data_IF_531935171530
#
_entry.id   IF_531935171530
#
_cell.length_a   1.000
_cell.length_b   1.000
_cell.length_c   1.000
_cell.angle_alpha   90.00
_cell.angle_beta   90.00
_cell.angle_gamma   90.00
#
_symmetry.space_group_name_H-M   'P 1'
#
loop_
_entity.id
_entity.type
_entity.pdbx_description
1 polymer ?
#
# COMPACT_ATOMS: atom_id res chain seq x y z
N UNK A 1 -4.31 22.59 -42.10
CA UNK A 1 -4.95 23.35 -41.48
C UNK A 1 -3.49 24.13 -40.34
N UNK A 2 -2.77 24.89 -41.28
CA UNK A 2 -1.69 25.97 -40.79
C UNK A 2 -1.95 26.64 -39.77
N UNK A 3 -0.61 26.17 -39.05
CA UNK A 3 0.15 27.31 -37.61
C UNK A 3 -0.74 28.53 -37.62
N UNK A 4 -2.01 28.54 -36.61
CA UNK A 4 -1.91 30.06 -36.50
C UNK A 4 -0.81 30.33 -35.44
N UNK A 5 -0.24 31.27 -36.59
CA UNK A 5 0.62 31.75 -36.10
C UNK A 5 1.12 32.35 -34.31
N UNK A 6 1.96 31.09 -33.73
CA UNK A 6 2.17 31.76 -32.43
C UNK A 6 2.74 32.94 -31.91
N UNK A 7 1.34 33.99 -31.95
CA UNK A 7 2.02 34.73 -31.31
C UNK A 7 2.93 35.26 -30.23
N UNK A 8 4.15 35.65 -30.23
CA UNK A 8 5.02 35.72 -29.12
C UNK A 8 4.26 35.99 -28.11
N UNK A 9 4.49 34.72 -27.28
CA UNK A 9 3.93 35.29 -25.49
C UNK A 9 4.75 35.45 -24.67
N UNK A 10 5.08 36.36 -23.85
CA UNK A 10 5.60 36.28 -22.81
C UNK A 10 5.65 35.35 -21.88
N UNK A 11 6.98 34.36 -22.00
CA UNK A 11 7.40 33.57 -21.06
C UNK A 11 7.76 34.03 -19.39
N UNK A 12 7.23 33.60 -18.70
CA UNK A 12 7.27 33.70 -17.14
C UNK A 12 8.21 32.20 -16.92
N UNK A 13 8.78 32.01 -15.58
CA UNK A 13 8.96 30.98 -15.25
C UNK A 13 8.27 30.73 -14.16
N UNK A 14 7.92 31.46 -13.13
CA UNK A 14 6.77 31.05 -12.06
C UNK A 14 5.89 32.13 -12.05
N UNK A 15 4.41 31.61 -11.48
CA UNK A 15 3.31 32.54 -11.10
C UNK A 15 3.55 33.60 -10.10
N UNK A 16 4.40 33.03 -9.02
CA UNK A 16 5.16 33.93 -8.18
C UNK A 16 6.11 34.91 -8.51
N UNK A 17 6.28 35.47 -9.84
CA UNK A 17 7.16 36.03 -10.56
C UNK A 17 6.43 37.05 -11.06
N UNK A 18 5.14 36.83 -12.03
CA UNK A 18 4.31 37.45 -11.96
C UNK A 18 3.43 38.57 -10.76
N UNK A 19 3.43 37.54 -9.89
CA UNK A 19 2.47 38.15 -8.35
C UNK A 19 3.71 39.18 -8.14
N UNK A 20 4.69 38.67 -8.03
CA UNK A 20 6.05 40.03 -7.65
C UNK A 20 6.47 41.47 -8.31
N UNK A 21 6.13 40.92 -9.67
CA UNK A 21 5.58 42.16 -10.53
C UNK A 21 4.61 42.55 -10.40
N UNK A 22 3.54 42.29 -10.19
CA UNK A 22 2.49 42.90 -10.11
C UNK A 22 2.69 43.94 -8.91
N UNK A 23 3.27 43.39 -7.74
CA UNK A 23 3.41 43.91 -6.54
C UNK A 23 4.48 45.15 -6.50
N UNK A 24 5.52 44.98 -6.90
CA UNK A 24 6.57 46.04 -7.35
C UNK A 24 6.15 46.73 -8.13
N UNK A 25 5.01 46.58 -9.32
CA UNK A 25 4.52 47.88 -10.04
C UNK A 25 3.60 48.68 -9.14
N UNK A 26 2.73 47.94 -8.61
CA UNK A 26 2.19 48.60 -7.53
C UNK A 26 2.38 49.79 -6.52
N UNK A 27 3.71 49.29 -5.69
CA UNK A 27 4.00 49.99 -4.88
C UNK A 27 4.88 51.33 -5.30
N UNK A 28 5.75 50.77 -6.61
CA UNK A 28 6.07 52.45 -7.63
C UNK A 28 5.17 53.03 -7.91
N UNK A 29 3.79 52.70 -8.38
CA UNK A 29 2.91 53.50 -8.84
C UNK A 29 2.21 54.36 -7.31
N UNK A 30 2.09 53.46 -6.71
CA UNK A 30 1.68 54.72 -5.37
C UNK A 30 2.78 55.32 -4.77
N UNK A 31 4.49 55.17 -4.80
CA UNK A 31 4.87 56.44 -4.66
C UNK A 31 5.03 57.24 -5.59
N UNK A 32 5.11 56.89 -6.31
CA UNK A 32 4.98 58.06 -7.55
C UNK A 32 3.32 58.88 -7.50
N UNK A 33 2.61 58.40 -7.04
CA UNK A 33 1.26 59.35 -6.95
C UNK A 33 1.28 60.07 -5.56
N UNK A 34 1.92 59.80 -4.33
CA UNK A 34 2.44 59.76 -3.15
C UNK A 34 3.26 61.10 -3.06
N UNK A 35 3.96 61.31 -3.85
CA UNK A 35 5.36 62.30 -4.43
C UNK A 35 4.34 63.40 -5.00
N UNK A 36 3.15 63.07 -6.18
CA UNK A 36 2.43 64.02 -7.08
C UNK A 36 1.69 64.44 -6.27
N UNK A 37 1.22 64.04 -5.09
CA UNK A 37 -0.35 64.55 -4.34
C UNK A 37 0.60 65.33 -2.94
N UNK A 38 1.81 64.87 -2.87
CA UNK A 38 2.67 65.99 -1.62
C UNK A 38 2.64 67.31 -2.54
N UNK A 39 2.88 67.63 -3.23
CA UNK A 39 2.57 68.92 -4.09
C UNK A 39 1.19 69.90 -4.14
N UNK A 40 0.63 68.80 -3.74
CA UNK A 40 -1.41 69.78 -3.70
C UNK A 40 -2.41 69.16 -2.55
N UNK A 41 -3.05 70.33 -2.36
CA UNK A 41 -4.16 69.83 -1.39
C UNK A 41 -5.70 69.38 -1.90
N UNK A 42 -5.54 67.82 -2.44
CA UNK A 42 -6.61 67.29 -2.88
C UNK A 42 -6.84 65.74 -1.66
N UNK A 43 -7.46 66.95 -0.43
CA UNK A 43 -7.53 65.67 0.65
C UNK A 43 -9.28 65.07 0.17
N UNK A 44 -9.91 65.53 -0.34
CA UNK A 44 -11.15 64.69 -0.51
C UNK A 44 -11.50 63.58 -2.40
N UNK A 45 -10.43 64.35 -2.89
CA UNK A 45 -10.27 63.39 -4.30
C UNK A 45 -9.40 62.34 -3.92
N UNK A 46 -8.35 62.30 -3.15
CA UNK A 46 -7.28 60.87 -2.98
C UNK A 46 -7.55 60.03 -3.00
N UNK A 47 -8.62 59.66 -1.84
CA UNK A 47 -9.20 58.46 -1.88
C UNK A 47 -9.67 57.66 -3.22
N UNK A 48 -10.49 58.75 -4.19
CA UNK A 48 -11.28 58.06 -5.13
C UNK A 48 -9.72 58.06 -6.44
N UNK A 49 -8.74 58.97 -6.29
CA UNK A 49 -7.80 58.75 -7.07
C UNK A 49 -7.25 57.13 -7.39
N UNK A 50 -6.70 56.74 -6.01
CA UNK A 50 -6.46 55.96 -5.34
C UNK A 50 -6.96 54.58 -5.67
N UNK A 51 -7.98 54.69 -5.37
CA UNK A 51 -8.94 53.79 -6.11
C UNK A 51 -9.26 53.30 -7.07
N UNK A 52 -8.98 54.72 -8.39
CA UNK A 52 -9.07 54.22 -9.63
C UNK A 52 -7.60 53.67 -9.83
N UNK A 53 -6.42 54.35 -9.23
CA UNK A 53 -5.17 54.14 -9.92
C UNK A 53 -5.10 51.98 -9.75
N UNK A 54 -5.59 51.80 -8.44
CA UNK A 54 -5.78 50.37 -8.59
C UNK A 54 -6.53 49.59 -9.02
N UNK A 55 -7.75 49.84 -9.86
CA UNK A 55 -8.34 49.26 -10.75
C UNK A 55 -7.79 49.46 -12.04
N UNK A 56 -7.04 50.41 -12.50
CA UNK A 56 -6.13 50.62 -13.49
C UNK A 56 -4.94 49.83 -13.27
N UNK A 57 -4.59 49.41 -12.50
CA UNK A 57 -3.40 48.31 -12.20
C UNK A 57 -4.05 46.28 -12.80
N UNK A 58 -5.29 47.02 -11.53
CA UNK A 58 -5.93 45.16 -11.43
C UNK A 58 -6.37 45.28 -13.36
N UNK A 59 -6.78 46.28 -14.09
CA UNK A 59 -7.52 45.67 -15.15
C UNK A 59 -6.01 45.87 -16.13
N UNK A 60 -4.67 46.43 -16.22
CA UNK A 60 -3.66 46.30 -16.86
C UNK A 60 -2.83 44.97 -16.71
N UNK A 61 -3.22 44.45 -15.44
CA UNK A 61 -2.74 42.79 -15.44
C UNK A 61 -3.83 42.06 -15.64
N UNK A 62 -5.23 42.07 -15.86
CA UNK A 62 -5.63 41.36 -16.26
C UNK A 62 -5.46 41.05 -17.86
N UNK A 63 -5.37 42.31 -18.88
CA UNK A 63 -5.42 42.46 -19.92
C UNK A 63 -3.98 42.08 -20.89
N UNK A 64 -3.16 41.79 -19.47
CA UNK A 64 -2.23 40.76 -19.88
C UNK A 64 -2.18 39.39 -19.82
N UNK A 65 -2.86 39.26 -18.56
CA UNK A 65 -2.81 37.66 -18.42
C UNK A 65 -3.10 36.42 -19.77
N UNK A 66 -3.81 37.22 -20.86
CA UNK A 66 -4.23 36.26 -22.04
C UNK A 66 -2.65 35.42 -22.98
N UNK A 67 -1.93 37.10 -22.47
CA UNK A 67 -0.60 37.25 -23.48
C UNK A 67 1.07 36.35 -22.69
N UNK A 68 0.26 35.71 -21.44
CA UNK A 68 1.25 35.38 -20.66
C UNK A 68 1.66 33.68 -20.69
N UNK A 69 2.91 33.16 -20.70
CA UNK A 69 3.37 31.89 -20.70
C UNK A 69 3.66 31.44 -19.23
N UNK A 70 3.03 30.63 -18.69
CA UNK A 70 4.15 30.44 -17.32
C UNK A 70 4.45 28.55 -17.44
N UNK A 71 5.46 28.04 -17.31
CA UNK A 71 6.43 27.24 -17.46
C UNK A 71 5.83 26.56 -18.72
N UNK A 72 5.75 26.98 -19.68
CA UNK A 72 5.42 26.13 -20.97
C UNK A 72 4.21 26.14 -21.05
N UNK A 73 3.12 26.46 -20.36
CA UNK A 73 1.65 26.34 -19.88
C UNK A 73 1.24 27.80 -20.30
N UNK A 74 -0.14 27.94 -21.32
CA UNK A 74 -1.05 28.97 -20.89
C UNK A 74 -1.69 29.37 -19.60
N UNK A 75 -1.79 30.80 -19.45
CA UNK A 75 -1.95 31.24 -17.70
C UNK A 75 -3.71 31.10 -17.58
N UNK A 76 -4.22 31.15 -18.63
CA UNK A 76 -5.66 30.96 -18.84
C UNK A 76 -5.89 29.12 -18.72
N UNK A 77 -4.95 27.91 -18.83
CA UNK A 77 -5.06 26.83 -18.10
C UNK A 77 -4.33 26.57 -16.98
N UNK A 78 -4.05 27.51 -16.12
CA UNK A 78 -4.07 27.58 -14.80
C UNK A 78 -5.12 27.54 -14.26
N UNK A 79 -5.38 26.89 -12.85
CA UNK A 79 -6.64 27.06 -11.92
C UNK A 79 -6.79 28.37 -11.58
N UNK A 80 -8.43 29.04 -11.15
CA UNK A 80 -8.90 29.99 -10.86
C UNK A 80 -7.66 30.73 -9.90
N UNK A 81 -6.94 29.95 -8.98
CA UNK A 81 -6.22 30.25 -7.65
C UNK A 81 -4.61 30.66 -8.05
N UNK A 82 -4.20 30.02 -9.89
CA UNK A 82 -2.91 30.51 -9.95
C UNK A 82 -2.08 29.48 -9.23
N UNK A 83 -2.74 28.33 -8.98
CA UNK A 83 -2.07 26.83 -8.55
C UNK A 83 -1.28 26.41 -9.72
N UNK A 84 0.33 26.14 -9.70
CA UNK A 84 0.62 25.65 -10.70
C UNK A 84 -0.18 23.96 -10.82
N UNK A 85 -0.46 23.55 -12.03
CA UNK A 85 -0.77 21.93 -11.84
C UNK A 85 0.51 21.57 -10.89
N UNK A 86 -0.27 20.49 -10.06
CA UNK A 86 0.49 19.54 -9.40
C UNK A 86 1.56 19.42 -9.77
N UNK A 87 2.37 19.70 -8.70
CA UNK A 87 3.49 19.50 -8.56
C UNK A 87 4.19 18.29 -8.40
N UNK A 88 4.79 17.26 -9.97
CA UNK A 88 5.32 16.06 -10.31
C UNK A 88 5.52 15.31 -8.64
N UNK A 89 4.85 14.42 -7.63
CA UNK A 89 5.66 13.70 -7.22
C UNK A 89 6.01 12.65 -7.58
N UNK A 90 7.75 12.77 -7.69
CA UNK A 90 8.33 11.59 -7.82
C UNK A 90 8.34 10.68 -6.60
N UNK A 91 7.73 10.77 -5.78
CA UNK A 91 7.85 9.93 -4.62
C UNK A 91 7.00 9.18 -4.73
N UNK A 92 5.73 9.35 -5.18
CA UNK A 92 4.36 8.63 -5.71
C UNK A 92 4.38 8.10 -7.01
N UNK A 93 5.26 8.49 -7.77
CA UNK A 93 5.20 7.73 -9.23
C UNK A 93 6.38 6.80 -8.70
N UNK A 94 7.62 6.70 -8.10
CA UNK A 94 8.80 5.35 -7.86
C UNK A 94 7.91 4.34 -6.88
N UNK A 95 6.78 4.93 -5.91
CA UNK A 95 5.75 4.25 -5.75
C UNK A 95 5.10 3.67 -6.01
N UNK A 96 4.41 3.98 -6.96
CA UNK A 96 3.67 2.94 -8.51
C UNK A 96 4.55 2.05 -9.13
N UNK A 97 5.61 2.40 -9.47
CA UNK A 97 6.45 1.94 -10.14
C UNK A 97 6.79 0.50 -9.35
N UNK A 98 7.27 0.92 -7.74
CA UNK A 98 7.72 -0.09 -7.20
C UNK A 98 6.61 -1.52 -6.94
N UNK A 99 5.37 -0.67 -6.85
CA UNK A 99 4.48 -1.41 -6.54
C UNK A 99 3.55 -2.17 -8.24
N UNK A 100 3.65 -1.89 -8.85
CA UNK A 100 3.52 -2.31 -10.54
C UNK A 100 4.51 -3.51 -10.28
N UNK A 101 6.01 -3.46 -10.31
CA UNK A 101 6.79 -5.20 -10.04
C UNK A 101 6.58 -5.92 -9.28
N UNK A 102 6.22 -5.57 -8.07
CA UNK A 102 6.19 -6.14 -6.92
C UNK A 102 4.75 -7.17 -7.04
N UNK A 103 3.24 -6.39 -7.43
CA UNK A 103 2.58 -7.27 -8.29
C UNK A 103 2.76 -8.09 -8.99
N UNK A 104 3.74 -7.81 -10.18
CA UNK A 104 3.64 -9.04 -11.48
C UNK A 104 4.95 -9.61 -10.67
N UNK A 105 5.69 -9.67 -9.58
CA UNK A 105 6.34 -10.84 -8.92
C UNK A 105 5.50 -11.68 -8.01
N UNK A 106 4.26 -10.85 -7.91
CA UNK A 106 3.37 -11.83 -6.76
C UNK A 106 2.19 -12.83 -8.00
N UNK A 107 2.09 -12.35 -9.11
CA UNK A 107 1.30 -13.05 -10.01
C UNK A 107 2.63 -13.88 -10.75
N UNK A 108 3.68 -13.80 -10.99
CA UNK A 108 4.35 -15.01 -11.15
C UNK A 108 4.36 -16.55 -10.07
N UNK A 109 4.94 -15.59 -9.33
CA UNK A 109 5.28 -16.63 -7.57
C UNK A 109 3.34 -17.63 -7.85
N UNK A 110 2.37 -16.77 -7.88
CA UNK A 110 1.20 -17.25 -7.51
C UNK A 110 0.97 -17.87 -9.06
N UNK A 111 1.27 -18.19 -10.19
CA UNK A 111 1.65 -18.68 -11.18
C UNK A 111 2.08 -20.64 -10.93
N UNK A 112 3.46 -19.55 -10.53
CA UNK A 112 4.52 -20.99 -10.48
C UNK A 112 4.31 -22.09 -9.12
N UNK A 113 3.60 -21.52 -8.26
CA UNK A 113 3.06 -22.26 -7.14
C UNK A 113 1.83 -23.08 -7.25
N UNK A 114 0.57 -22.71 -8.10
CA UNK A 114 -0.68 -22.99 -8.95
C UNK A 114 0.35 -24.28 -9.50
N UNK A 115 1.14 -24.26 -10.24
CA UNK A 115 1.77 -25.54 -11.79
C UNK A 115 2.56 -26.58 -10.74
N UNK A 116 3.70 -25.73 -9.97
CA UNK A 116 4.73 -27.13 -8.86
C UNK A 116 3.80 -27.42 -7.93
N UNK A 117 2.70 -26.74 -6.82
CA UNK A 117 2.81 -27.34 -5.70
C UNK A 117 1.89 -28.28 -5.84
N UNK A 118 1.21 -28.49 -6.49
CA UNK A 118 0.11 -29.58 -6.55
C UNK A 118 0.64 -31.06 -7.34
N UNK A 119 1.58 -30.54 -8.02
CA UNK A 119 2.46 -31.93 -8.27
C UNK A 119 3.57 -32.77 -7.57
N UNK A 120 4.09 -31.87 -6.74
CA UNK A 120 4.72 -32.16 -5.59
C UNK A 120 3.88 -32.84 -4.71
N UNK A 121 2.66 -32.26 -3.93
CA UNK A 121 1.92 -32.76 -3.63
C UNK A 121 1.71 -34.19 -3.91
N UNK A 122 1.17 -34.32 -4.94
CA UNK A 122 0.43 -35.50 -5.62
C UNK A 122 1.78 -36.75 -5.37
N UNK A 123 3.20 -36.13 -5.98
CA UNK A 123 3.78 -36.98 -5.48
C UNK A 123 4.16 -37.55 -4.64
N UNK A 124 4.40 -36.80 -3.71
CA UNK A 124 4.41 -37.01 -2.17
C UNK A 124 3.32 -38.38 -1.77
N UNK A 125 2.29 -37.64 -1.90
CA UNK A 125 0.77 -38.53 -1.23
C UNK A 125 1.17 -40.28 -2.18
N UNK A 126 1.30 -40.20 -3.76
CA UNK A 126 1.63 -41.37 -4.12
C UNK A 126 2.52 -42.29 -3.52
N UNK A 127 3.73 -41.77 -3.19
CA UNK A 127 4.82 -42.37 -2.68
C UNK A 127 4.64 -43.00 -0.85
N UNK A 128 4.14 -41.76 -0.12
CA UNK A 128 3.22 -42.46 0.77
C UNK A 128 1.87 -43.59 0.77
N UNK A 129 1.31 -43.55 0.35
CA UNK A 129 0.32 -44.37 -0.49
C UNK A 129 1.01 -46.02 -0.56
N UNK A 130 1.90 -46.23 -1.62
CA UNK A 130 2.87 -47.00 -2.24
C UNK A 130 3.52 -47.47 -1.23
N UNK A 131 3.99 -46.54 0.12
CA UNK A 131 4.78 -47.28 0.92
C UNK A 131 3.64 -47.87 2.14
N UNK A 132 2.68 -47.55 2.11
CA UNK A 132 1.31 -48.22 2.98
C UNK A 132 0.89 -49.47 2.56
N UNK A 133 0.69 -49.32 1.56
CA UNK A 133 0.57 -50.71 0.52
C UNK A 133 1.94 -51.73 0.57
N UNK A 134 2.99 -51.82 0.48
CA UNK A 134 4.32 -52.34 0.68
C UNK A 134 4.10 -53.04 2.07
N UNK A 135 3.75 -52.20 2.89
CA UNK A 135 3.87 -52.42 4.45
C UNK A 135 2.70 -53.23 4.99
N UNK A 136 1.66 -52.89 4.23
CA UNK A 136 0.05 -53.88 4.25
C UNK A 136 0.13 -55.16 3.69
N UNK A 137 0.93 -55.16 2.45
CA UNK A 137 1.40 -56.53 2.03
C UNK A 137 2.13 -57.59 2.80
N UNK A 138 2.98 -56.72 3.41
CA UNK A 138 4.38 -57.35 4.27
C UNK A 138 3.54 -57.95 5.61
N UNK A 139 2.99 -57.20 6.54
CA UNK A 139 2.16 -57.10 7.76
C UNK A 139 0.60 -58.35 7.12
N UNK A 140 0.22 -58.24 6.30
CA UNK A 140 -1.05 -59.47 6.08
C UNK A 140 -0.27 -60.18 5.17
N UNK A 141 0.28 -61.07 5.42
CA UNK A 141 0.43 -62.40 4.39
C UNK A 141 -0.47 -62.71 3.92
N UNK A 142 -0.26 -62.86 2.43
CA UNK A 142 -1.99 -63.41 1.69
C UNK A 142 -2.61 -64.50 2.64
N UNK A 143 -3.71 -63.77 3.00
CA UNK A 143 -4.55 -64.97 3.49
C UNK A 143 -5.18 -65.26 1.85
N UNK A 144 -4.52 -66.11 1.39
CA UNK A 144 -4.96 -67.58 0.82
C UNK A 144 -6.19 -67.57 0.89
N UNK A 145 -7.21 -67.53 0.23
CA UNK A 145 -8.87 -67.29 -0.07
C UNK A 145 -9.16 -69.08 -0.18
N UNK A 146 -8.68 -69.57 1.40
CA UNK A 146 -9.60 -70.56 1.65
C UNK A 146 -10.24 -70.31 2.81
N UNK A 147 -11.24 -69.62 2.70
CA UNK A 147 -12.79 -69.67 3.94
C UNK A 147 -13.04 -70.79 4.03
N UNK A 148 -12.36 -71.68 4.78
CA UNK A 148 -13.12 -73.17 5.75
C UNK A 148 -14.18 -71.94 6.85
N UNK A 149 -15.39 -72.68 6.73
CA UNK A 149 -16.00 -72.49 7.74
C UNK A 149 -15.69 -72.98 9.32
N UNK A 150 -15.64 -71.89 10.09
CA UNK A 150 -16.04 -72.94 11.46
C UNK A 150 -14.26 -72.25 12.34
N UNK A 151 -14.28 -71.10 12.86
CA UNK A 151 -14.39 -71.15 14.62
C UNK A 151 -14.53 -69.33 14.71
N UNK A 152 -15.81 -69.25 15.45
CA UNK A 152 -16.13 -68.56 16.42
C UNK A 152 -16.06 -68.85 17.34
N UNK A 153 -14.50 -68.87 18.30
CA UNK A 153 -14.96 -69.45 19.63
C UNK A 153 -13.25 -69.06 20.03
N UNK A 154 -12.89 -68.40 20.96
CA UNK A 154 -11.75 -68.12 21.83
C UNK A 154 -11.26 -66.70 20.92
N UNK A 155 -11.85 -65.62 21.77
CA UNK A 155 -11.16 -64.69 22.16
C UNK A 155 -10.11 -64.64 23.11
N UNK A 156 -9.20 -65.02 22.74
CA UNK A 156 -7.85 -65.13 23.81
C UNK A 156 -7.79 -64.11 24.77
N UNK A 157 -8.08 -64.28 26.23
CA UNK A 157 -7.98 -63.49 27.67
C UNK A 157 -6.59 -62.53 27.50
N UNK A 158 -5.46 -63.41 27.15
CA UNK A 158 -3.97 -62.50 26.56
C UNK A 158 -4.49 -61.00 25.55
N UNK A 159 -5.12 -61.42 24.29
CA UNK A 159 -6.29 -59.98 23.93
C UNK A 159 -6.26 -58.74 24.34
N UNK A 160 -7.48 -59.33 25.43
CA UNK A 160 -8.38 -58.16 26.11
C UNK A 160 -7.45 -57.68 27.19
N UNK A 161 -6.49 -57.98 28.09
CA UNK A 161 -5.20 -57.80 28.87
C UNK A 161 -4.47 -56.82 28.12
N UNK A 162 -3.86 -56.99 26.65
CA UNK A 162 -3.51 -55.96 25.78
C UNK A 162 -3.53 -54.90 25.65
N UNK A 163 -5.53 -54.76 25.32
CA UNK A 163 -6.57 -53.85 24.97
C UNK A 163 -6.35 -52.89 26.31
N UNK A 164 -6.65 -53.59 27.13
CA UNK A 164 -6.65 -53.15 28.63
C UNK A 164 -4.81 -52.12 28.83
N UNK A 165 -4.30 -52.79 28.94
CA UNK A 165 -3.09 -51.83 28.88
C UNK A 165 -2.59 -50.89 28.00
N UNK A 166 -2.94 -50.92 26.76
CA UNK A 166 -2.83 -49.96 25.73
C UNK A 166 -4.13 -48.74 26.83
N UNK A 167 -5.27 -48.92 27.06
CA UNK A 167 -6.42 -48.10 27.39
C UNK A 167 -5.87 -47.22 28.37
N UNK A 168 -5.24 -47.82 29.89
CA UNK A 168 -4.50 -47.18 30.56
C UNK A 168 -3.45 -46.44 30.16
N UNK A 169 -2.52 -46.80 29.39
CA UNK A 169 -1.13 -46.25 28.98
C UNK A 169 -2.23 -44.33 28.33
N UNK A 170 -3.07 -44.77 27.43
CA UNK A 170 -3.66 -43.48 26.69
C UNK A 170 -4.14 -42.73 27.82
N UNK A 171 -5.03 -43.00 28.69
CA UNK A 171 -5.24 -42.23 29.78
C UNK A 171 -4.92 -41.62 30.62
N UNK A 172 -3.44 -42.31 30.58
CA UNK A 172 -2.30 -41.68 31.22
C UNK A 172 -1.68 -40.41 30.80
N UNK A 173 -1.96 -40.77 29.47
CA UNK A 173 -1.20 -39.55 28.55
C UNK A 173 -2.08 -38.40 28.34
N UNK A 174 -3.62 -38.71 28.15
CA UNK A 174 -4.17 -38.13 27.88
C UNK A 174 -4.35 -36.75 29.50
N UNK A 175 -4.31 -37.69 30.52
CA UNK A 175 -4.14 -36.85 32.14
C UNK A 175 -3.08 -36.05 32.22
N UNK A 176 -1.57 -36.68 31.54
CA UNK A 176 -0.34 -35.35 31.47
C UNK A 176 -0.65 -34.88 30.37
N UNK A 177 -1.32 -34.63 29.09
CA UNK A 177 -1.78 -33.40 28.51
C UNK A 177 -2.59 -32.51 28.92
N UNK A 178 -3.55 -32.74 29.37
CA UNK A 178 -4.16 -32.28 30.55
C UNK A 178 -3.28 -30.94 31.54
N UNK A 179 -2.58 -31.65 31.66
CA UNK A 179 -2.16 -31.17 32.77
C UNK A 179 -0.97 -30.18 32.27
N UNK A 180 -0.16 -30.37 31.05
CA UNK A 180 0.99 -29.87 30.81
C UNK A 180 0.14 -28.35 29.56
N UNK A 181 -0.55 -28.81 29.24
CA UNK A 181 -1.48 -27.90 28.13
C UNK A 181 -1.88 -26.20 28.67
N UNK A 182 -2.36 -26.45 29.77
CA UNK A 182 -2.67 -25.35 30.99
C UNK A 182 -1.19 -24.34 30.93
N UNK A 183 0.07 -25.40 31.32
CA UNK A 183 1.73 -24.88 31.61
C UNK A 183 1.91 -24.03 30.63
N UNK A 184 1.92 -24.82 29.62
CA UNK A 184 2.48 -24.49 28.25
C UNK A 184 1.40 -23.28 27.09
N UNK A 185 0.24 -23.29 27.50
CA UNK A 185 -0.54 -21.91 27.45
C UNK A 185 -0.27 -20.52 28.07
N UNK A 186 0.47 -21.09 29.59
CA UNK A 186 0.54 -19.94 29.89
C UNK A 186 1.84 -19.65 30.02
N UNK A 187 2.82 -20.11 29.39
CA UNK A 187 4.27 -20.04 28.99
C UNK A 187 4.22 -19.02 27.43
N UNK A 188 2.92 -19.57 26.71
CA UNK A 188 3.01 -18.92 25.40
C UNK A 188 2.69 -17.61 25.81
N UNK A 189 1.33 -17.05 26.78
CA UNK A 189 1.05 -16.00 26.72
C UNK A 189 2.01 -14.93 27.27
N UNK A 190 2.80 -15.57 28.34
CA UNK A 190 4.20 -14.46 28.67
C UNK A 190 4.79 -14.30 27.90
N UNK A 191 5.50 -15.63 26.58
CA UNK A 191 5.91 -15.08 25.83
C UNK A 191 5.97 -14.20 24.44
N UNK A 192 4.31 -14.28 24.66
CA UNK A 192 3.83 -13.01 23.50
C UNK A 192 3.70 -11.74 24.59
N UNK A 193 3.50 -11.56 25.60
CA UNK A 193 3.65 -10.26 26.28
C UNK A 193 5.32 -9.59 26.44
N UNK A 194 6.00 -10.35 26.24
CA UNK A 194 7.70 -10.36 26.46
C UNK A 194 7.68 -9.49 25.12
N UNK A 195 7.45 -10.64 23.75
CA UNK A 195 7.84 -10.31 22.34
C UNK A 195 7.31 -8.81 22.21
N UNK A 196 5.86 -8.15 22.88
CA UNK A 196 5.39 -7.23 22.75
C UNK A 196 6.13 -6.15 22.93
N UNK A 197 6.60 -6.21 24.60
CA UNK A 197 7.40 -5.30 25.28
C UNK A 197 8.61 -5.50 24.72
N UNK A 198 9.25 -6.33 24.30
CA UNK A 198 10.41 -5.94 23.40
C UNK A 198 10.57 -5.26 22.16
N UNK A 199 9.35 -5.34 21.88
CA UNK A 199 8.74 -4.46 20.24
C UNK A 199 8.74 -3.16 20.69
N UNK A 200 7.96 -3.21 21.85
CA UNK A 200 7.88 -1.41 22.30
C UNK A 200 9.47 -0.89 22.88
N UNK A 201 9.96 -1.25 23.29
CA UNK A 201 11.32 -1.52 23.71
C UNK A 201 12.13 -0.93 22.71
N UNK A 202 12.27 -0.79 21.24
CA UNK A 202 13.17 -0.51 20.27
C UNK A 202 12.85 1.30 19.86
N UNK A 203 14.07 1.39 19.91
CA UNK A 203 14.31 3.18 19.22
C UNK A 203 13.64 3.27 18.76
#
# INVERSE_FOLDING_TARGET
MEAREDIPRVSVDSVQDWRTVKTHYREAAMEELQKLLAGQDVGREKDAIVMHLEQFINKTFSLAEPNLRVNGHHFESLDKDGREMELFDETLDRRIWSLADTRLQWHKRIADTRRTVPREIEKTLSSLLEQHKELDSTLLPELSNDVDDQDSTLLDEASGQRLGEVAQRTTGLVNELDQTVTEQQERGMRSEVIANEVKSLKP
#
